data_IF_695162297620
#
_entry.id   IF_695162297620
#
_cell.length_a   1.000
_cell.length_b   1.000
_cell.length_c   1.000
_cell.angle_alpha   90.00
_cell.angle_beta   90.00
_cell.angle_gamma   90.00
#
_symmetry.space_group_name_H-M   'P 1'
#
loop_
_entity.id
_entity.type
_entity.pdbx_description
1 polymer ?
#
# COMPACT_ATOMS: atom_id res chain seq x y z
N UNK A 1 22.80 3.49 5.81
CA UNK A 1 22.02 2.54 4.99
C UNK A 1 21.38 1.35 6.07
N UNK A 2 19.93 1.08 5.95
CA UNK A 2 19.36 0.21 6.79
C UNK A 2 19.45 -1.36 6.42
N UNK A 3 20.30 -1.94 6.97
CA UNK A 3 20.44 -3.60 6.89
C UNK A 3 18.78 -4.42 7.31
N UNK A 4 19.02 -4.58 6.22
CA UNK A 4 17.63 -5.57 6.40
C UNK A 4 17.60 -6.77 7.48
N UNK A 5 17.08 -7.10 8.18
CA UNK A 5 16.95 -7.52 9.64
C UNK A 5 17.16 -9.17 9.40
N UNK A 6 17.51 -9.99 9.95
CA UNK A 6 17.83 -11.21 9.53
C UNK A 6 17.04 -12.03 10.51
N UNK A 7 16.21 -11.54 11.22
CA UNK A 7 15.27 -12.40 12.56
C UNK A 7 13.61 -12.60 11.46
N UNK A 8 12.74 -13.53 11.87
CA UNK A 8 11.85 -13.80 11.42
C UNK A 8 10.81 -12.16 11.33
N UNK A 9 9.91 -12.13 10.34
CA UNK A 9 9.02 -10.66 10.56
C UNK A 9 7.84 -10.54 9.91
N UNK A 10 7.04 -10.09 9.99
CA UNK A 10 5.82 -10.11 9.62
C UNK A 10 5.83 -9.33 8.75
N UNK A 11 4.95 -9.89 7.18
CA UNK A 11 4.93 -9.33 6.38
C UNK A 11 3.68 -8.59 5.55
N UNK A 12 3.16 -7.31 5.61
CA UNK A 12 1.76 -6.65 5.52
C UNK A 12 1.62 -6.63 3.71
N UNK A 13 -0.04 -6.51 3.71
CA UNK A 13 -0.41 -5.79 2.37
C UNK A 13 -0.83 -4.36 3.21
N UNK A 14 -0.44 -3.23 2.51
CA UNK A 14 -0.63 -2.03 2.56
C UNK A 14 -1.39 -1.39 1.79
N UNK A 15 -3.04 -0.99 2.12
CA UNK A 15 -3.58 -0.10 1.07
C UNK A 15 -3.76 1.01 1.50
N UNK A 16 -3.33 1.95 0.51
CA UNK A 16 -3.73 3.64 0.72
C UNK A 16 -4.96 3.83 0.12
N UNK A 17 -6.51 3.81 0.78
CA UNK A 17 -7.62 4.54 0.01
C UNK A 17 -7.22 5.39 -0.76
N UNK A 18 -8.18 5.44 -2.18
CA UNK A 18 -8.22 6.79 -2.70
C UNK A 18 -8.60 7.92 -1.97
N UNK A 19 -8.26 9.13 -2.38
CA UNK A 19 -9.26 10.50 -1.95
C UNK A 19 -11.12 10.28 -2.38
N UNK A 20 -11.75 10.41 -1.35
CA UNK A 20 -13.13 10.06 -2.04
C UNK A 20 -13.31 11.98 -2.31
N UNK A 21 -13.09 12.04 -3.19
CA UNK A 21 -14.23 13.54 -3.80
C UNK A 21 -15.16 13.18 -3.95
N UNK A 22 -16.34 13.74 -3.11
CA UNK A 22 -17.90 13.59 -3.86
C UNK A 22 -18.56 14.22 -4.95
N UNK A 23 -17.86 13.64 -5.90
CA UNK A 23 -17.48 13.32 -7.33
C UNK A 23 -18.31 12.35 -8.03
N UNK A 24 -19.39 12.25 -8.20
CA UNK A 24 -19.83 11.22 -9.59
C UNK A 24 -19.44 10.14 -9.95
N UNK A 25 -18.29 9.79 -9.52
CA UNK A 25 -17.66 7.72 -9.72
C UNK A 25 -18.58 7.07 -8.98
N UNK A 26 -18.91 6.17 -9.32
CA UNK A 26 -19.24 4.80 -8.75
C UNK A 26 -18.46 4.33 -8.12
N UNK A 27 -18.55 4.06 -6.72
CA UNK A 27 -17.76 3.62 -5.17
C UNK A 27 -17.25 2.66 -5.70
N UNK A 28 -17.47 1.72 -6.65
CA UNK A 28 -16.72 0.52 -7.42
C UNK A 28 -15.10 1.29 -7.94
N UNK A 29 -15.38 1.86 -8.63
CA UNK A 29 -14.28 2.55 -9.97
C UNK A 29 -13.17 3.72 -8.81
N UNK A 30 -13.55 4.31 -7.69
CA UNK A 30 -12.87 4.43 -6.66
C UNK A 30 -12.18 3.52 -5.88
N UNK A 31 -12.81 2.41 -5.16
CA UNK A 31 -11.95 1.27 -4.73
C UNK A 31 -10.91 0.90 -5.48
N UNK A 32 -11.67 0.24 -6.81
CA UNK A 32 -10.24 0.20 -7.87
C UNK A 32 -9.22 0.74 -8.24
N UNK A 33 -9.15 2.40 -7.23
CA UNK A 33 -8.11 3.07 -7.77
C UNK A 33 -7.25 3.48 -6.22
N UNK A 34 -8.10 2.55 -5.18
CA UNK A 34 -6.75 2.87 -3.91
C UNK A 34 -4.86 1.82 -4.74
N UNK A 35 -4.10 2.69 -3.95
CA UNK A 35 -3.21 2.32 -4.40
C UNK A 35 -2.59 0.99 -3.05
N UNK A 36 -2.00 -0.33 -3.81
CA UNK A 36 -1.48 -1.39 -2.90
C UNK A 36 -0.52 -1.43 -2.91
N UNK A 37 0.35 -2.04 -1.67
CA UNK A 37 1.75 -2.38 -1.94
C UNK A 37 2.53 -3.21 -0.56
N UNK A 38 3.50 -4.10 -0.69
CA UNK A 38 3.93 -5.00 -0.08
C UNK A 38 4.72 -4.48 0.99
N UNK A 39 4.92 -4.84 2.20
CA UNK A 39 5.88 -4.35 3.19
C UNK A 39 6.17 -5.43 4.15
N UNK A 40 7.61 -4.96 5.07
CA UNK A 40 7.61 -4.85 6.34
C UNK A 40 8.76 -4.14 6.74
N UNK A 41 8.11 -3.91 8.16
CA UNK A 41 9.00 -3.34 9.00
C UNK A 41 10.45 -3.27 9.56
N UNK A 42 11.20 -2.98 8.83
CA UNK A 42 12.67 -3.60 9.19
C UNK A 42 13.72 -2.14 10.30
N UNK A 43 12.81 -1.38 11.19
CA UNK A 43 13.32 -0.41 12.29
C UNK A 43 12.82 0.72 12.58
N UNK A 44 13.67 2.14 12.73
CA UNK A 44 12.72 2.83 12.82
C UNK A 44 14.17 3.74 12.24
N UNK A 45 13.85 5.01 11.48
CA UNK A 45 14.31 6.39 11.46
C UNK A 45 15.14 7.09 12.49
N UNK A 46 16.16 7.75 12.41
CA UNK A 46 16.47 8.68 13.34
C UNK A 46 15.69 9.48 14.00
N UNK A 47 14.24 9.93 12.96
CA UNK A 47 13.58 10.59 12.97
C UNK A 47 12.33 10.06 14.08
N UNK A 48 12.43 8.92 14.58
CA UNK A 48 11.31 7.95 14.91
C UNK A 48 10.23 7.34 13.91
N UNK A 49 10.30 7.63 12.98
CA UNK A 49 9.46 6.92 11.90
C UNK A 49 9.92 5.51 11.66
N UNK A 50 8.87 4.98 11.43
CA UNK A 50 9.41 3.08 10.99
C UNK A 50 9.77 3.61 9.69
N UNK A 51 10.94 2.55 9.60
CA UNK A 51 11.42 2.13 8.72
C UNK A 51 10.80 1.05 7.65
N UNK A 52 10.66 0.94 6.61
CA UNK A 52 9.94 -0.18 5.96
C UNK A 52 10.95 -0.18 4.66
N UNK A 53 10.85 -1.65 4.28
CA UNK A 53 11.14 -2.37 2.96
C UNK A 53 9.78 -2.73 2.11
N UNK A 54 9.51 -1.93 0.89
CA UNK A 54 8.43 -1.60 0.57
C UNK A 54 8.64 -2.09 -1.09
N UNK A 55 7.52 -2.65 -1.81
CA UNK A 55 7.20 -2.84 -3.20
C UNK A 55 5.98 -2.56 -3.44
N UNK A 56 5.87 -1.76 -4.51
CA UNK A 56 4.57 -1.10 -4.99
C UNK A 56 4.96 -0.40 -6.50
N UNK A 57 4.06 -0.28 -7.50
CA UNK A 57 4.10 0.09 -8.63
C UNK A 57 3.62 1.54 -8.54
N UNK A 58 4.57 2.76 -9.09
CA UNK A 58 4.45 3.74 -8.90
C UNK A 58 4.28 4.76 -10.09
N UNK A 59 3.17 5.52 -10.21
CA UNK A 59 2.76 6.56 -11.32
C UNK A 59 3.78 7.61 -11.36
N UNK A 60 4.40 7.74 -12.82
CA UNK A 60 5.51 8.58 -12.93
C UNK A 60 4.67 9.48 -14.20
N UNK A 61 5.33 10.41 -14.57
CA UNK A 61 4.99 11.39 -15.64
C UNK A 61 6.42 11.50 -16.21
N UNK A 62 6.47 10.78 -17.73
CA UNK A 62 7.87 11.57 -18.38
C UNK A 62 7.96 12.85 -19.17
N UNK A 63 8.98 13.34 -18.99
CA UNK A 63 9.49 14.63 -19.68
C UNK A 63 8.57 14.79 -20.95
N UNK A 64 7.76 14.14 -21.71
CA UNK A 64 7.14 14.19 -22.78
C UNK A 64 5.55 14.39 -22.15
N UNK A 65 5.05 14.47 -20.88
CA UNK A 65 3.95 14.33 -20.57
C UNK A 65 2.92 12.89 -20.23
N UNK A 66 3.43 12.09 -20.64
CA UNK A 66 3.07 10.66 -20.98
C UNK A 66 3.21 10.03 -19.55
N UNK A 67 1.92 9.63 -18.85
CA UNK A 67 1.56 9.33 -17.77
C UNK A 67 2.27 7.54 -17.52
N UNK A 68 3.42 7.27 -17.00
CA UNK A 68 3.97 6.02 -16.82
C UNK A 68 3.72 5.16 -15.54
N UNK A 69 4.02 3.39 -15.31
CA UNK A 69 4.31 3.51 -13.87
C UNK A 69 5.38 2.41 -13.77
N UNK A 70 6.19 2.79 -12.60
CA UNK A 70 7.32 1.92 -12.64
C UNK A 70 7.32 1.08 -11.32
N UNK A 71 7.84 0.19 -11.84
CA UNK A 71 8.27 -1.00 -10.51
C UNK A 71 10.25 -0.92 -10.43
N UNK A 72 9.93 -0.02 -8.71
CA UNK A 72 11.37 0.33 -8.47
C UNK A 72 11.97 -0.64 -7.96
N UNK A 73 11.31 -1.56 -7.60
CA UNK A 73 11.93 -2.77 -6.79
C UNK A 73 11.47 -2.23 -5.62
N UNK A 74 12.18 -3.33 -4.40
CA UNK A 74 12.56 -2.99 -2.95
C UNK A 74 13.34 -1.54 -2.70
N UNK A 75 12.42 -1.08 -2.16
CA UNK A 75 12.74 0.26 -1.81
C UNK A 75 12.82 0.88 -0.01
N UNK A 76 13.51 1.27 0.35
CA UNK A 76 13.24 1.61 1.86
C UNK A 76 12.96 2.62 2.30
N UNK A 77 11.58 3.13 2.83
CA UNK A 77 10.99 4.14 2.67
C UNK A 77 10.60 4.51 4.68
N UNK A 78 10.56 5.34 4.38
CA UNK A 78 10.15 5.93 6.25
C UNK A 78 8.75 6.20 6.41
N UNK A 79 7.79 5.38 7.25
CA UNK A 79 6.39 5.72 7.04
C UNK A 79 6.36 6.74 8.38
N UNK A 80 5.35 8.02 7.94
CA UNK A 80 5.01 9.10 8.38
C UNK A 80 3.95 8.01 9.45
N UNK A 81 3.85 8.84 10.36
CA UNK A 81 2.86 8.44 11.52
C UNK A 81 1.79 8.91 10.99
N UNK A 82 1.25 9.84 10.35
CA UNK A 82 -0.26 10.90 9.80
C UNK A 82 -0.15 9.67 8.89
N UNK A 83 0.47 9.39 7.85
CA UNK A 83 -0.20 8.82 6.90
C UNK A 83 -0.06 7.11 7.17
N UNK A 84 0.77 6.89 7.94
CA UNK A 84 0.42 5.55 8.72
C UNK A 84 -1.19 4.97 9.22
N UNK A 85 -1.83 6.35 9.46
CA UNK A 85 -3.10 6.11 10.23
C UNK A 85 -4.33 6.01 9.21
N UNK A 86 -4.30 6.77 8.16
CA UNK A 86 -5.03 6.42 7.07
C UNK A 86 -4.85 5.44 5.95
N UNK A 87 -3.61 4.30 6.34
CA UNK A 87 -3.83 3.01 5.50
C UNK A 87 -4.53 1.95 6.43
N UNK A 88 -4.59 1.00 5.56
CA UNK A 88 -4.96 -0.30 5.97
C UNK A 88 -4.05 -1.42 5.98
N UNK A 89 -4.00 -2.04 6.96
CA UNK A 89 -2.28 -3.54 6.97
C UNK A 89 -2.96 -4.46 7.30
N UNK A 90 -3.10 -5.04 6.05
CA UNK A 90 -3.25 -6.48 6.39
C UNK A 90 -2.38 -7.39 6.25
N UNK A 91 -2.26 -8.12 7.46
CA UNK A 91 -0.84 -9.23 7.71
C UNK A 91 -1.45 -9.87 6.62
N UNK A 92 -0.33 -10.37 5.76
CA UNK A 92 0.21 -11.14 4.68
C UNK A 92 0.01 -12.69 5.74
N UNK A 93 1.37 -12.94 6.30
CA UNK A 93 2.40 -13.51 7.02
C UNK A 93 2.63 -13.09 8.40
N UNK A 94 2.41 -13.98 9.86
CA UNK A 94 3.33 -12.81 10.85
C UNK A 94 4.43 -13.38 10.73
N UNK A 95 5.09 -13.98 10.08
CA UNK A 95 6.58 -14.74 10.50
C UNK A 95 6.99 -15.05 9.19
N UNK A 96 7.91 -13.90 8.35
CA UNK A 96 8.31 -14.98 7.02
C UNK A 96 9.71 -14.79 8.08
N UNK A 97 10.82 -15.69 7.48
CA UNK A 97 12.23 -15.54 7.63
C UNK A 97 13.07 -14.68 6.82
N UNK A 98 14.20 -14.70 6.56
CA UNK A 98 14.90 -13.63 6.04
C UNK A 98 14.84 -14.22 4.34
N UNK A 99 15.11 -15.55 4.00
CA UNK A 99 15.16 -15.98 2.91
C UNK A 99 13.75 -15.77 2.55
N UNK A 100 12.85 -16.01 2.97
CA UNK A 100 11.55 -16.01 2.37
C UNK A 100 11.23 -15.09 1.76
N UNK A 101 11.65 -13.62 2.55
CA UNK A 101 11.59 -12.45 2.32
C UNK A 101 12.39 -11.63 1.08
N UNK A 102 13.70 -12.48 0.73
CA UNK A 102 14.55 -12.37 0.05
C UNK A 102 13.59 -12.95 -1.63
N UNK A 103 13.16 -14.02 -1.17
CA UNK A 103 12.38 -14.51 -2.34
C UNK A 103 11.05 -13.96 -2.85
N UNK A 104 9.97 -13.57 -2.14
CA UNK A 104 9.49 -12.52 -2.08
C UNK A 104 9.66 -11.23 -2.89
N UNK A 105 10.90 -10.69 -2.46
CA UNK A 105 10.74 -9.51 -3.08
C UNK A 105 11.94 -9.78 -4.42
N UNK A 106 12.49 -10.91 -4.98
CA UNK A 106 12.72 -11.40 -6.28
C UNK A 106 11.67 -11.19 -7.05
N UNK A 107 10.75 -11.93 -6.29
CA UNK A 107 9.02 -12.23 -7.27
C UNK A 107 8.68 -10.53 -7.57
N UNK A 108 8.56 -9.71 -6.59
CA UNK A 108 8.18 -8.75 -7.02
C UNK A 108 8.89 -7.93 -7.80
N UNK A 109 10.14 -7.58 -7.38
CA UNK A 109 10.87 -6.96 -8.37
C UNK A 109 11.11 -7.45 -9.94
N UNK A 110 10.84 -8.73 -10.17
CA UNK A 110 10.78 -9.49 -11.41
C UNK A 110 9.11 -9.23 -11.77
N UNK A 111 8.59 -9.04 -11.43
CA UNK A 111 7.09 -9.03 -11.43
C UNK A 111 6.59 -8.10 -12.92
N UNK A 112 5.98 -7.90 -14.14
CA UNK A 112 6.09 -6.90 -15.02
C UNK A 112 5.31 -5.90 -14.35
N UNK A 113 5.49 -4.50 -15.48
CA UNK A 113 4.45 -3.73 -15.08
C UNK A 113 3.47 -3.64 -16.32
N UNK A 114 2.43 -3.85 -16.03
CA UNK A 114 1.65 -3.69 -17.74
C UNK A 114 1.08 -1.81 -17.83
N UNK A 115 0.71 -2.09 -19.46
CA UNK A 115 0.52 -0.38 -19.53
C UNK A 115 -0.61 0.27 -18.67
N UNK A 116 -0.66 1.57 -18.44
CA UNK A 116 -1.70 2.43 -17.93
C UNK A 116 -2.77 2.36 -18.39
N UNK A 117 -4.24 2.33 -17.40
CA UNK A 117 -5.24 2.45 -18.29
C UNK A 117 -5.66 0.76 -18.19
N UNK A 118 -5.13 -0.65 -17.72
CA UNK A 118 -5.37 -2.20 -18.13
C UNK A 118 -6.17 -2.20 -16.91
N UNK A 119 -6.19 -1.39 -16.08
CA UNK A 119 -6.41 -1.47 -14.04
C UNK A 119 -6.28 -2.47 -13.69
N UNK A 120 -5.07 -2.73 -13.87
CA UNK A 120 -4.27 -3.94 -12.96
C UNK A 120 -2.80 -3.59 -12.30
N UNK A 121 -2.27 -2.47 -12.27
CA UNK A 121 -0.92 -1.95 -12.02
C UNK A 121 -0.65 -1.94 -10.47
N UNK A 122 -1.90 -1.60 -9.57
CA UNK A 122 -2.32 -1.35 -8.77
C UNK A 122 -2.42 -3.10 -7.26
N UNK A 123 -3.58 -3.13 -7.55
CA UNK A 123 -4.25 -4.43 -6.71
C UNK A 123 -3.80 -5.47 -7.53
N UNK A 124 -4.40 -5.69 -8.85
CA UNK A 124 -4.24 -7.36 -9.36
C UNK A 124 -2.48 -7.45 -9.52
N UNK A 125 -1.35 -6.35 -9.70
CA UNK A 125 -0.15 -6.35 -9.48
C UNK A 125 0.27 -7.33 -8.10
N UNK A 126 -0.06 -6.74 -6.94
CA UNK A 126 -0.16 -7.27 -5.41
C UNK A 126 -0.70 -8.55 -5.44
N UNK A 127 -1.75 -8.47 -6.24
CA UNK A 127 -2.02 -10.23 -5.91
C UNK A 127 -1.17 -11.54 -6.79
N UNK A 128 -1.37 -10.85 -7.95
CA UNK A 128 0.11 -11.83 -8.78
C UNK A 128 1.40 -12.42 -8.14
N UNK A 129 1.85 -10.65 -7.48
CA UNK A 129 2.88 -11.18 -6.60
C UNK A 129 2.83 -11.97 -4.96
N UNK A 130 1.81 -12.18 -4.73
CA UNK A 130 1.41 -13.06 -3.71
C UNK A 130 1.14 -15.25 -4.52
N UNK A 131 0.12 -14.51 -5.53
CA UNK A 131 0.40 -15.56 -6.22
C UNK A 131 1.13 -16.37 -6.16
N UNK A 132 2.23 -16.16 -6.89
CA UNK A 132 3.47 -16.26 -7.63
C UNK A 132 4.31 -16.97 -6.45
N UNK A 133 4.09 -16.15 -5.20
CA UNK A 133 4.56 -16.23 -3.74
C UNK A 133 4.26 -17.34 -3.08
N UNK A 134 2.97 -17.98 -3.47
CA UNK A 134 2.53 -19.56 -3.05
C UNK A 134 2.87 -20.37 -4.00
N UNK A 135 2.75 -20.42 -5.07
CA UNK A 135 3.49 -21.27 -6.42
C UNK A 135 4.55 -21.52 -5.72
N UNK A 136 5.77 -20.66 -5.27
CA UNK A 136 6.94 -20.74 -4.65
C UNK A 136 7.30 -21.52 -3.16
N UNK A 137 6.13 -21.90 -2.67
CA UNK A 137 5.89 -22.79 -1.73
C UNK A 137 6.34 -21.48 -0.06
N UNK A 138 6.46 -19.96 -0.35
CA UNK A 138 7.01 -19.17 0.60
C UNK A 138 5.24 -19.07 1.34
N UNK A 139 4.50 -18.64 0.67
CA UNK A 139 2.94 -18.48 1.45
C UNK A 139 2.42 -19.82 1.05
N UNK A 140 1.22 -20.16 2.12
CA UNK A 140 0.22 -20.91 1.93
C UNK A 140 -1.06 -19.99 1.39
N UNK A 141 -1.91 -21.49 0.52
CA UNK A 141 -2.72 -20.90 -0.35
C UNK A 141 -4.17 -20.56 0.78
N UNK A 142 -4.12 -20.76 1.92
CA UNK A 142 -4.73 -20.34 2.81
C UNK A 142 -4.58 -18.79 3.11
N UNK A 143 -3.39 -18.56 3.16
CA UNK A 143 -2.76 -17.10 3.48
C UNK A 143 -2.97 -15.90 2.54
N UNK A 144 -2.94 -16.45 1.03
CA UNK A 144 -3.14 -15.66 -0.21
C UNK A 144 -4.61 -15.38 0.01
N UNK A 145 -5.33 -16.74 0.01
CA UNK A 145 -7.16 -16.32 -0.09
C UNK A 145 -7.28 -15.69 0.81
N UNK A 146 -7.14 -15.31 2.13
CA UNK A 146 -7.28 -14.69 3.57
C UNK A 146 -6.92 -13.04 3.73
N UNK A 147 -6.04 -13.26 3.00
CA UNK A 147 -5.84 -11.60 2.18
C UNK A 147 -5.97 -11.08 1.21
N UNK A 148 -6.66 -12.04 -0.03
CA UNK A 148 -7.28 -11.04 -1.15
C UNK A 148 -8.79 -11.20 -0.47
N UNK A 149 -9.66 -12.26 0.16
CA UNK A 149 -10.48 -11.21 0.77
C UNK A 149 -11.17 -10.73 1.47
N UNK A 150 -9.80 -10.38 2.38
CA UNK A 150 -9.69 -9.37 3.54
C UNK A 150 -9.44 -7.97 2.31
N UNK A 151 -8.60 -8.05 1.68
CA UNK A 151 -8.34 -6.68 0.78
C UNK A 151 -9.55 -6.36 -0.03
N UNK A 152 -10.05 -7.53 -0.58
CA UNK A 152 -11.15 -7.18 -1.56
C UNK A 152 -12.58 -6.52 -0.92
N UNK A 153 -12.70 -7.00 0.30
CA UNK A 153 -14.02 -7.07 1.31
C UNK A 153 -14.72 -5.55 1.28
N UNK A 154 -15.76 -5.20 1.35
CA UNK A 154 -16.55 -4.31 0.93
C UNK A 154 -16.75 -3.36 2.39
N UNK A 155 -16.19 -4.33 3.54
CA UNK A 155 -16.05 -3.92 4.73
C UNK A 155 -14.66 -2.75 4.61
N UNK A 156 -13.38 -3.20 4.14
CA UNK A 156 -12.17 -3.38 3.63
C UNK A 156 -12.30 -1.76 3.56
N UNK A 157 -13.12 -1.06 3.02
CA UNK A 157 -13.43 0.01 1.83
C UNK A 157 -14.50 0.88 3.07
N UNK A 158 -15.23 0.33 3.65
CA UNK A 158 -16.13 1.29 4.50
C UNK A 158 -15.53 2.19 5.68
N UNK A 159 -14.59 1.02 5.94
CA UNK A 159 -13.76 1.66 7.17
C UNK A 159 -13.01 2.97 6.94
N UNK A 160 -12.11 2.78 5.51
CA UNK A 160 -11.46 3.65 4.93
C UNK A 160 -12.02 4.98 4.23
N UNK A 161 -13.35 4.54 4.20
CA UNK A 161 -14.30 5.43 3.75
C UNK A 161 -14.98 6.87 4.72
N UNK A 162 -14.70 5.92 6.08
CA UNK A 162 -15.39 6.88 7.25
C UNK A 162 -14.00 7.13 7.74
N UNK A 163 -13.15 7.03 7.87
CA UNK A 163 -11.80 7.33 8.43
C UNK A 163 -11.25 9.20 7.23
N UNK A 164 -11.37 8.90 5.96
CA UNK A 164 -11.11 9.39 5.16
C UNK A 164 -12.41 11.11 5.28
N UNK A 165 -13.95 10.65 5.70
CA UNK A 165 -14.46 11.82 5.47
C UNK A 165 -14.35 12.52 6.75
N UNK A 166 -14.26 11.43 7.78
CA UNK A 166 -13.92 11.96 9.50
C UNK A 166 -12.43 13.05 9.44
N UNK A 167 -11.48 12.42 8.46
CA UNK A 167 -10.33 13.34 8.68
C UNK A 167 -10.57 14.61 7.96
N UNK A 168 -11.29 14.44 6.47
CA UNK A 168 -11.82 15.73 5.62
C UNK A 168 -12.51 16.86 6.40
N UNK A 169 -13.76 16.50 7.54
CA UNK A 169 -14.36 17.25 8.13
C UNK A 169 -13.62 17.56 9.43
N UNK A 170 -12.52 17.28 9.94
CA UNK A 170 -11.26 17.64 10.68
C UNK A 170 -10.50 18.96 10.31
N UNK A 171 -10.16 18.68 8.84
CA UNK A 171 -8.86 19.67 8.38
C UNK A 171 -10.06 21.00 7.94
N UNK A 172 -10.86 20.70 7.46
CA UNK A 172 -12.08 21.80 7.27
C UNK A 172 -12.43 22.24 8.25
N UNK A 173 -12.83 21.63 9.53
CA UNK A 173 -13.24 22.59 10.74
C UNK A 173 -11.65 23.79 11.42
N UNK A 174 -10.45 22.94 11.18
CA UNK A 174 -9.35 23.72 11.08
C UNK A 174 -8.96 25.32 10.56
N UNK A 175 -9.40 25.01 9.30
CA UNK A 175 -9.88 26.08 8.54
C UNK A 175 -10.26 27.05 8.99
N UNK A 176 -11.78 27.03 9.23
CA UNK A 176 -12.84 27.51 9.65
C UNK A 176 -12.36 28.42 10.87
N UNK A 177 -11.38 27.64 12.09
CA UNK A 177 -11.05 28.69 12.89
C UNK A 177 -9.75 29.55 13.37
N UNK A 178 -9.10 28.89 11.68
CA UNK A 178 -8.14 30.25 11.23
C UNK A 178 -8.43 31.56 11.05
N UNK A 179 -10.21 31.22 10.00
CA UNK A 179 -10.27 32.66 9.45
C UNK A 179 -11.62 32.88 10.31
N UNK A 180 -11.66 32.63 11.88
CA UNK A 180 -12.12 33.49 12.21
C UNK A 180 -11.18 34.80 13.49
N UNK A 181 -10.09 34.22 13.58
CA UNK A 181 -9.16 34.79 14.44
C UNK A 181 -8.54 36.03 13.59
N UNK A 182 -8.96 36.41 12.52
CA UNK A 182 -8.79 37.66 11.72
C UNK A 182 -10.19 38.69 11.56
N UNK A 183 -10.68 39.31 12.72
CA UNK A 183 -11.49 40.58 12.68
C UNK A 183 -11.07 41.42 14.16
#
# INVERSE_FOLDING_TARGET
FYKEPTHPLPVKLIICPPHIDGHTRSLDTQLRSAHWMIAWDIGFTGSGNVAQRRFQIIPEELPTGQAHLTNWGGLIVADNPEDHRKRIYISIKDSMTFSQRQVLGEIADDMPVRRPGSGWNGQDWCLEVLAEASKRGILEDEELHRVAQLALSPSCFSIACLRNLLSSLYSHSQDFVHRSTSL
#
